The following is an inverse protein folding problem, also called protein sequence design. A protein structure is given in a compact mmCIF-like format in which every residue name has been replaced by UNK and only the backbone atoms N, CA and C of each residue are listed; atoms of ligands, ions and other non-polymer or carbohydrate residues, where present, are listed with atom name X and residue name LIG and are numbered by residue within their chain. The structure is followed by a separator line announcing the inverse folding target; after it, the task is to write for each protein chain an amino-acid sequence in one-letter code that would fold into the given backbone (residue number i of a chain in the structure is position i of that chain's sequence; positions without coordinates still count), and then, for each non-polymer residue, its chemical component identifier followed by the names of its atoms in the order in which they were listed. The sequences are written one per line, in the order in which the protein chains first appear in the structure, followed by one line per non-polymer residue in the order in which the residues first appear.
data_IF_637099479921
#
_entry.id   IF_637099479921
#
_cell.length_a   1.000
_cell.length_b   1.000
_cell.length_c   1.000
_cell.angle_alpha   90.00
_cell.angle_beta   90.00
_cell.angle_gamma   90.00
#
_symmetry.space_group_name_H-M   'P 1'
#
loop_
_entity.id
_entity.type
_entity.pdbx_description
1 polymer ?
#
# COMPACT_ATOMS: atom_id res chain seq x y z
N UNK A 1 10.18 20.73 5.18
CA UNK A 1 9.14 19.42 5.34
C UNK A 1 10.04 18.69 5.47
N UNK A 2 9.56 17.65 7.06
CA UNK A 2 10.46 16.61 7.24
C UNK A 2 9.78 15.76 6.26
N UNK A 3 10.61 15.26 5.85
CA UNK A 3 10.19 13.62 5.05
C UNK A 3 10.10 12.44 5.73
N UNK A 4 9.01 12.04 5.74
CA UNK A 4 8.50 11.18 6.97
C UNK A 4 9.63 9.58 6.91
N UNK A 5 10.33 9.47 7.62
CA UNK A 5 11.06 8.05 7.59
C UNK A 5 10.34 6.78 7.49
N UNK A 6 10.83 6.36 6.28
CA UNK A 6 10.35 5.10 5.93
C UNK A 6 10.47 3.70 7.28
N UNK A 7 9.12 3.09 7.83
CA UNK A 7 9.34 2.71 9.07
C UNK A 7 8.54 0.84 8.85
N UNK A 8 9.36 0.40 8.95
CA UNK A 8 8.63 -1.37 9.15
C UNK A 8 7.88 -1.34 11.21
N UNK A 9 6.29 -1.68 10.84
CA UNK A 9 6.31 -1.91 11.93
C UNK A 9 5.94 -3.14 12.20
N UNK A 10 6.54 -4.35 13.18
CA UNK A 10 5.91 -5.59 13.35
C UNK A 10 4.78 -5.74 14.39
N UNK A 11 4.22 -6.89 14.03
CA UNK A 11 2.86 -7.86 14.98
C UNK A 11 1.36 -6.59 14.97
N UNK A 12 1.29 -6.06 13.53
CA UNK A 12 0.31 -5.13 13.76
C UNK A 12 -0.92 -5.62 14.18
N UNK A 13 -1.35 -6.56 13.80
CA UNK A 13 -2.86 -7.02 14.22
C UNK A 13 -2.56 -8.75 14.73
N UNK A 14 -3.50 -9.02 15.57
CA UNK A 14 -3.29 -10.09 16.32
C UNK A 14 -4.08 -11.72 15.84
N UNK A 15 -3.97 -12.22 15.33
CA UNK A 15 -4.25 -13.58 15.39
C UNK A 15 -5.72 -13.37 14.95
N UNK A 16 -6.74 -12.92 15.81
CA UNK A 16 -7.92 -12.96 15.96
C UNK A 16 -8.00 -11.79 15.03
N UNK A 17 -8.18 -10.66 15.26
CA UNK A 17 -7.91 -10.03 13.88
C UNK A 17 -7.45 -10.25 12.19
N UNK A 18 -6.72 -10.62 12.00
CA UNK A 18 -6.18 -11.32 11.00
C UNK A 18 -7.18 -12.41 10.45
N UNK A 19 -7.32 -12.87 11.27
CA UNK A 19 -8.91 -14.08 11.30
C UNK A 19 -10.43 -13.19 10.77
N UNK A 20 -10.47 -12.06 11.58
CA UNK A 20 -11.41 -11.21 11.27
C UNK A 20 -11.47 -10.95 9.68
N UNK A 21 -10.61 -10.10 9.29
CA UNK A 21 -10.17 -9.82 8.11
C UNK A 21 -10.52 -10.98 6.96
N UNK A 22 -9.99 -12.10 7.03
CA UNK A 22 -9.82 -13.04 5.90
C UNK A 22 -11.38 -13.47 6.21
N UNK A 23 -12.34 -13.37 7.04
CA UNK A 23 -13.27 -13.98 7.45
C UNK A 23 -14.99 -13.13 6.37
N UNK A 24 -14.08 -11.96 6.82
CA UNK A 24 -14.45 -10.46 5.93
C UNK A 24 -14.42 -10.63 4.25
N UNK A 25 -13.09 -10.97 4.12
CA UNK A 25 -12.83 -10.92 2.69
C UNK A 25 -13.42 -12.46 2.14
N UNK A 26 -13.68 -13.50 2.53
CA UNK A 26 -13.90 -15.02 1.99
C UNK A 26 -15.58 -14.33 2.01
N UNK A 27 -16.04 -13.69 2.54
CA UNK A 27 -17.59 -13.62 2.56
C UNK A 27 -17.76 -12.26 1.71
N UNK A 28 -17.05 -11.59 0.92
CA UNK A 28 -17.32 -10.57 0.26
C UNK A 28 -18.15 -10.84 -1.09
N UNK A 29 -19.00 -10.46 -1.53
CA UNK A 29 -19.84 -11.06 -3.09
C UNK A 29 -18.78 -10.51 -3.77
N UNK A 30 -18.86 -11.58 -5.16
CA UNK A 30 -17.78 -11.17 -6.54
C UNK A 30 -18.13 -9.77 -6.96
N UNK A 31 -19.63 -9.12 -6.92
CA UNK A 31 -19.24 -7.88 -7.63
C UNK A 31 -19.09 -6.44 -6.65
N UNK A 32 -18.59 -7.23 -5.57
CA UNK A 32 -17.17 -5.95 -4.89
C UNK A 32 -15.82 -6.66 -5.05
N UNK A 33 -15.49 -7.02 -5.72
CA UNK A 33 -13.98 -7.26 -6.12
C UNK A 33 -13.62 -7.15 -7.37
N UNK A 34 -12.49 -6.34 -7.59
CA UNK A 34 -12.27 -6.08 -9.26
C UNK A 34 -10.55 -6.46 -9.51
N UNK A 35 -10.50 -7.09 -10.05
CA UNK A 35 -9.54 -7.84 -11.07
C UNK A 35 -8.73 -6.31 -11.85
N UNK A 36 -7.87 -5.54 -10.98
CA UNK A 36 -6.75 -4.56 -11.92
C UNK A 36 -5.47 -5.45 -12.87
N UNK A 37 -6.24 -5.27 -13.77
CA UNK A 37 -4.99 -6.11 -14.54
C UNK A 37 -3.53 -5.12 -14.85
N UNK A 38 -3.93 -4.26 -14.65
CA UNK A 38 -2.46 -3.71 -15.03
C UNK A 38 -1.47 -2.93 -14.01
N UNK A 39 -1.96 -3.71 -12.44
CA UNK A 39 -1.04 -4.07 -11.35
C UNK A 39 -1.01 -5.32 -10.90
N UNK A 40 -1.93 -6.54 -12.17
CA UNK A 40 -2.12 -7.97 -11.54
C UNK A 40 -2.21 -8.53 -10.03
N UNK A 41 -3.60 -7.76 -9.70
CA UNK A 41 -4.09 -8.14 -7.95
C UNK A 41 -5.80 -8.01 -8.16
N UNK A 42 -6.07 -8.84 -7.65
CA UNK A 42 -7.87 -8.26 -7.00
C UNK A 42 -7.96 -7.81 -6.03
N UNK A 43 -8.43 -6.67 -6.69
CA UNK A 43 -9.12 -5.39 -5.66
C UNK A 43 -10.44 -5.97 -4.24
N UNK A 44 -10.49 -5.74 -3.74
CA UNK A 44 -11.69 -5.95 -2.50
C UNK A 44 -12.57 -4.40 -2.11
N UNK A 45 -13.38 -3.80 -2.38
CA UNK A 45 -13.72 -2.30 -2.46
C UNK A 45 -15.10 -2.72 -1.03
N UNK A 46 -14.74 -3.55 -0.12
CA UNK A 46 -15.32 -3.67 0.85
C UNK A 46 -14.66 -3.44 2.26
N UNK A 47 -15.31 -2.33 3.31
CA UNK A 47 -14.48 -1.94 4.58
C UNK A 47 -14.44 -3.32 5.40
N UNK A 48 -13.08 -2.95 6.11
CA UNK A 48 -12.50 -4.20 6.72
C UNK A 48 -13.56 -3.60 8.14
N UNK A 49 -13.76 -4.98 9.02
CA UNK A 49 -14.23 -4.89 9.96
C UNK A 49 -13.56 -3.70 10.89
N UNK A 50 -14.92 -2.76 11.60
CA UNK A 50 -14.73 -1.25 12.17
C UNK A 50 -13.44 -1.27 13.22
N UNK A 51 -13.41 -2.49 14.06
CA UNK A 51 -12.49 -2.90 14.68
C UNK A 51 -10.91 -2.83 14.14
N UNK A 52 -10.86 -3.48 13.41
CA UNK A 52 -9.40 -4.07 12.66
C UNK A 52 -9.43 -2.55 12.02
N UNK A 53 -9.81 -1.61 10.98
CA UNK A 53 -9.87 0.13 11.05
C UNK A 53 -9.41 0.88 12.02
N UNK A 54 -10.09 0.72 13.37
CA UNK A 54 -9.50 1.55 14.23
C UNK A 54 -8.43 0.82 14.74
N UNK A 55 -8.05 0.00 15.14
CA UNK A 55 -6.66 -0.73 15.23
C UNK A 55 -5.09 -0.77 14.50
N UNK A 56 -6.16 -0.95 12.94
CA UNK A 56 -4.84 0.06 11.49
C UNK A 56 -4.26 1.56 12.16
N UNK A 57 -5.61 2.39 12.33
CA UNK A 57 -5.22 3.84 12.43
C UNK A 57 -4.46 4.14 13.70
N UNK A 58 -4.87 3.52 15.05
CA UNK A 58 -4.39 3.74 16.07
C UNK A 58 -2.91 3.57 15.62
N UNK A 59 -2.78 2.25 15.27
CA UNK A 59 -0.72 2.04 14.55
C UNK A 59 -0.31 3.12 14.07
N UNK A 60 -0.89 3.58 13.05
CA UNK A 60 -0.39 4.44 12.39
C UNK A 60 0.01 5.87 12.96
N UNK A 61 -1.09 5.97 13.84
CA UNK A 61 -1.18 7.42 14.41
C UNK A 61 -0.10 7.37 15.30
N UNK A 62 0.39 6.04 16.40
CA UNK A 62 1.70 5.86 17.13
C UNK A 62 2.86 6.13 16.39
N UNK A 63 2.66 5.63 15.09
CA UNK A 63 4.27 5.74 14.30
C UNK A 63 4.33 7.30 14.02
N UNK A 64 3.64 7.94 13.84
CA UNK A 64 3.72 9.48 13.19
C UNK A 64 3.97 10.36 14.25
N UNK A 65 2.96 10.23 15.62
CA UNK A 65 2.65 10.79 16.76
C UNK A 65 1.66 12.35 16.58
N UNK A 66 1.19 11.71 14.80
CA UNK A 66 0.21 13.03 14.52
C UNK A 66 -1.32 11.96 14.19
N UNK A 67 -2.56 13.34 14.20
CA UNK A 67 -3.97 12.74 14.10
C UNK A 67 -3.54 12.46 12.76
N UNK A 68 -4.46 11.32 12.35
CA UNK A 68 -4.70 10.77 11.07
C UNK A 68 -6.22 10.67 10.63
N UNK A 69 -6.69 10.84 9.63
CA UNK A 69 -7.78 10.67 9.39
C UNK A 69 -8.14 9.42 7.71
N UNK A 70 -8.15 8.54 8.12
CA UNK A 70 -8.48 7.55 6.77
C UNK A 70 -9.12 8.41 5.77
N UNK A 71 -8.59 7.72 4.79
CA UNK A 71 -9.15 8.32 3.20
C UNK A 71 -9.30 7.26 2.61
N UNK A 72 -8.60 6.09 2.40
CA UNK A 72 -8.78 5.44 1.53
C UNK A 72 -8.56 3.83 2.53
N UNK A 73 -9.20 2.57 2.12
CA UNK A 73 -8.78 1.48 2.86
C UNK A 73 -9.08 0.13 1.54
N UNK A 74 -8.49 -0.57 1.05
CA UNK A 74 -8.44 -1.31 0.36
C UNK A 74 -7.68 -2.67 0.77
N UNK A 75 -8.42 -3.85 -0.14
CA UNK A 75 -7.59 -5.14 0.44
C UNK A 75 -7.16 -5.41 -0.55
N UNK A 76 -6.00 -6.40 -1.30
CA UNK A 76 -5.58 -6.69 -2.33
C UNK A 76 -5.20 -7.61 -2.35
N UNK A 77 -5.37 -8.74 -3.42
CA UNK A 77 -4.50 -10.03 -2.89
C UNK A 77 -3.88 -10.21 -4.98
N UNK A 78 -2.12 -10.30 -4.82
CA UNK A 78 -1.74 -10.78 -5.82
C UNK A 78 -1.39 -12.35 -6.08
N UNK A 79 -1.64 -12.71 -6.91
CA UNK A 79 -1.83 -13.82 -7.26
C UNK A 79 -0.86 -14.88 -8.69
N UNK A 80 -0.32 -15.55 -8.79
CA UNK A 80 0.15 -16.14 -9.96
C UNK A 80 -1.19 -16.09 -11.01
N UNK A 81 -2.16 -16.36 -11.06
CA UNK A 81 -2.99 -16.23 -12.10
C UNK A 81 -3.38 -14.75 -12.42
N UNK A 82 -2.97 -13.79 -12.02
CA UNK A 82 -3.10 -12.09 -12.15
C UNK A 82 -1.91 -11.58 -12.82
N UNK A 83 -0.82 -12.43 -12.74
CA UNK A 83 0.90 -12.10 -13.13
C UNK A 83 0.98 -10.68 -12.49
N UNK A 84 1.18 -10.26 -10.65
CA UNK A 84 1.50 -9.69 -10.75
C UNK A 84 2.63 -8.51 -11.24
N UNK A 85 2.19 -7.56 -10.77
CA UNK A 85 3.50 -6.13 -11.05
C UNK A 85 2.67 -4.68 -10.74
N UNK A 86 3.45 -3.98 -10.32
CA UNK A 86 3.74 -3.00 -9.77
C UNK A 86 4.91 -1.79 -10.08
N UNK A 87 4.71 -1.12 -10.94
CA UNK A 87 5.60 -0.20 -11.61
C UNK A 87 5.45 0.50 -10.69
N UNK A 88 6.86 1.84 -11.03
CA UNK A 88 6.93 3.10 -10.48
C UNK A 88 5.76 3.62 -10.36
N UNK A 89 5.49 4.37 -9.38
CA UNK A 89 4.41 5.32 -8.92
C UNK A 89 4.38 5.68 -7.75
N UNK A 90 3.33 7.23 -8.02
CA UNK A 90 2.77 8.07 -6.69
C UNK A 90 1.63 7.30 -6.74
N UNK A 91 1.24 7.12 -5.32
CA UNK A 91 -0.01 7.68 -5.00
C UNK A 91 -0.91 8.51 -5.62
N UNK A 92 -1.63 8.30 -6.51
CA UNK A 92 -2.43 8.88 -7.11
C UNK A 92 -4.05 9.17 -6.75
N UNK A 93 -4.57 10.31 -7.19
CA UNK A 93 -6.23 10.22 -6.40
C UNK A 93 -6.31 11.77 -5.21
N UNK A 94 -5.14 11.54 -4.65
CA UNK A 94 -5.62 12.31 -3.16
C UNK A 94 -4.41 13.11 -2.78
N UNK A 95 -3.93 13.88 -3.30
CA UNK A 95 -2.53 15.10 -3.16
C UNK A 95 -2.76 14.96 -1.78
N UNK A 96 -4.32 15.00 -0.62
CA UNK A 96 -4.30 15.06 0.57
C UNK A 96 -3.44 13.68 1.23
N UNK A 97 -3.63 12.68 0.98
CA UNK A 97 -3.21 11.63 1.20
C UNK A 97 -1.09 11.86 1.64
N UNK A 98 -1.41 11.71 2.80
CA UNK A 98 0.06 11.94 3.19
C UNK A 98 1.06 10.84 4.10
N UNK A 99 0.13 9.93 4.21
CA UNK A 99 0.79 8.80 4.69
C UNK A 99 0.34 7.48 4.24
N UNK A 100 1.47 7.15 3.40
CA UNK A 100 0.16 5.26 3.02
C UNK A 100 0.87 4.22 4.04
N UNK A 101 0.27 3.40 4.90
CA UNK A 101 0.29 2.25 5.36
C UNK A 101 0.22 1.17 4.67
N UNK A 102 1.43 0.11 4.22
CA UNK A 102 0.95 -1.01 4.08
C UNK A 102 1.13 -2.48 4.70
N UNK A 103 0.04 -2.92 4.95
CA UNK A 103 0.10 -4.01 5.66
C UNK A 103 0.35 -5.37 4.88
N UNK A 104 1.19 -6.32 4.74
CA UNK A 104 1.42 -7.43 4.27
C UNK A 104 0.24 -8.28 5.43
N UNK A 105 -0.33 -8.84 5.30
CA UNK A 105 -1.65 -9.41 6.44
C UNK A 105 -1.53 -11.34 6.24
N UNK A 106 -0.48 -11.63 4.86
CA UNK A 106 -0.53 -12.98 4.63
C UNK A 106 0.50 -13.28 3.30
N UNK A 107 0.78 -13.90 2.85
CA UNK A 107 1.27 -14.30 1.76
C UNK A 107 2.98 -15.38 1.88
N UNK A 108 2.78 -16.15 0.94
CA UNK A 108 3.94 -17.43 1.15
C UNK A 108 5.03 -16.98 -0.55
N UNK A 109 4.89 -15.82 -0.64
CA UNK A 109 6.19 -15.31 -1.31
C UNK A 109 6.77 -14.17 -0.69
N UNK A 110 7.66 -14.09 -1.07
CA UNK A 110 9.12 -12.57 -0.87
C UNK A 110 8.94 -11.81 -1.88
N UNK A 111 7.91 -10.40 -1.88
CA UNK A 111 8.21 -9.62 -3.07
C UNK A 111 8.16 -8.15 -2.51
N UNK A 112 9.77 -8.17 -2.26
CA UNK A 112 10.10 -6.47 -2.08
C UNK A 112 9.28 -5.55 -2.39
N UNK A 113 9.26 -4.19 -1.82
CA UNK A 113 8.42 -3.18 -2.08
C UNK A 113 9.89 -2.17 -1.82
N UNK A 114 10.54 -1.55 -3.44
CA UNK A 114 10.98 -0.04 -3.58
C UNK A 114 10.57 1.12 -3.03
N UNK A 115 11.00 1.83 -2.20
CA UNK A 115 10.77 3.22 -2.00
C UNK A 115 11.66 4.09 -1.86
N UNK A 116 11.74 4.97 -2.93
CA UNK A 116 12.96 6.13 -3.69
C UNK A 116 14.14 5.28 -3.67
N UNK A 117 14.46 3.99 -4.11
CA UNK A 117 15.47 3.12 -4.16
C UNK A 117 15.49 2.36 -3.32
N UNK A 118 15.05 2.52 -2.28
CA UNK A 118 15.65 1.33 -1.25
C UNK A 118 14.90 0.39 -0.98
N UNK A 119 15.13 -0.81 -0.88
CA UNK A 119 14.56 -2.26 -0.66
C UNK A 119 13.75 -2.53 0.73
N UNK A 120 12.29 -2.28 0.44
CA UNK A 120 11.56 -3.65 2.09
C UNK A 120 11.34 -4.71 1.73
N UNK A 121 11.46 -5.25 2.58
CA UNK A 121 10.81 -6.85 2.55
C UNK A 121 10.18 -6.85 3.60
N UNK A 122 8.49 -7.52 3.58
CA UNK A 122 7.76 -7.56 5.20
C UNK A 122 7.70 -8.99 4.80
N UNK A 123 7.52 -9.05 5.64
CA UNK A 123 7.00 -10.48 6.63
C UNK A 123 4.97 -10.23 6.74
N UNK A 124 4.54 -11.28 6.51
CA UNK A 124 3.70 -11.28 7.33
C UNK A 124 3.12 -10.82 8.64
N UNK A 125 2.43 -9.70 8.58
CA UNK A 125 2.06 -8.66 9.85
C UNK A 125 2.87 -7.86 10.31
N UNK A 126 3.53 -8.07 9.15
CA UNK A 126 4.47 -6.36 9.27
C UNK A 126 3.57 -5.01 7.86
N UNK A 127 3.76 -4.02 8.74
CA UNK A 127 3.34 -2.98 7.87
C UNK A 127 4.94 -2.13 7.45
N UNK A 128 4.63 -1.40 6.12
CA UNK A 128 5.68 -0.26 6.24
C UNK A 128 5.17 0.80 6.10
N UNK A 129 5.05 2.11 6.29
CA UNK A 129 4.49 3.33 6.05
C UNK A 129 5.88 4.40 5.22
N UNK A 130 5.44 5.41 4.80
CA UNK A 130 5.99 6.25 4.02
C UNK A 130 4.84 7.05 3.26
N UNK A 131 5.47 8.33 2.34
CA UNK A 131 4.98 9.39 2.04
C UNK A 131 4.27 8.69 0.47
N UNK A 132 3.63 7.51 0.02
CA UNK A 132 3.41 7.50 -1.35
C UNK A 132 3.01 8.87 -1.96
N UNK A 133 2.20 9.47 -1.83
CA UNK A 133 2.04 11.00 -2.47
C UNK A 133 3.62 11.72 -3.25
N UNK A 134 4.37 11.26 -2.06
CA UNK A 134 5.71 12.05 -2.41
C UNK A 134 7.07 11.56 -3.09
N UNK A 135 7.04 9.84 -2.47
CA UNK A 135 7.94 8.82 -2.58
C UNK A 135 7.31 8.04 -3.77
N UNK A 136 8.28 7.61 -5.09
CA UNK A 136 8.30 7.35 -5.92
C UNK A 136 8.40 5.40 -5.02
N UNK A 137 7.40 4.58 -5.42
CA UNK A 137 7.48 3.24 -5.26
C UNK A 137 7.27 2.69 -5.72
N UNK A 138 7.88 1.15 -6.17
CA UNK A 138 7.35 0.22 -6.95
C UNK A 138 7.57 -1.15 -6.27
N UNK A 139 7.63 -2.37 -6.54
CA UNK A 139 7.97 -3.63 -6.88
C UNK A 139 8.83 -4.21 -7.54
N UNK A 140 9.92 -4.71 -7.69
CA UNK A 140 10.29 -5.58 -8.80
C UNK A 140 9.48 -6.47 -9.96
N UNK A 141 10.11 -6.58 -11.19
CA UNK A 141 9.38 -7.61 -11.43
C UNK A 141 9.66 -8.89 -11.17
N UNK A 142 8.44 -9.99 -10.93
CA UNK A 142 8.33 -10.99 -10.72
C UNK A 142 8.20 -11.98 -10.94
N UNK A 143 7.90 -12.97 -11.27
CA UNK A 143 6.77 -13.96 -11.65
C UNK A 143 6.65 -15.16 -10.60
N UNK A 144 5.37 -14.92 -10.03
CA UNK A 144 4.58 -16.23 -9.10
C UNK A 144 4.72 -17.18 -9.66
N UNK A 145 5.10 -18.13 -8.82
CA UNK A 145 4.52 -19.45 -9.37
C UNK A 145 3.14 -20.15 -9.02
N UNK A 146 2.98 -20.57 -9.36
CA UNK A 146 1.60 -21.52 -9.05
C UNK A 146 1.07 -22.07 -7.39
N UNK A 147 0.17 -21.50 -7.06
CA UNK A 147 0.40 -21.29 -5.71
C UNK A 147 0.18 -20.34 -5.15
N UNK A 148 1.22 -19.54 -5.28
CA UNK A 148 2.32 -18.42 -4.93
C UNK A 148 1.03 -17.20 -4.75
N UNK A 149 0.84 -16.24 -3.52
CA UNK A 149 0.34 -15.38 -3.62
C UNK A 149 0.94 -14.13 -2.50
N UNK A 150 0.13 -13.26 -2.15
CA UNK A 150 0.36 -11.83 -1.13
C UNK A 150 -0.50 -11.41 -1.38
N UNK A 151 -1.15 -11.03 0.27
CA UNK A 151 -2.30 -10.41 0.75
C UNK A 151 -2.09 -8.88 1.41
N UNK A 152 -2.17 -8.14 0.68
CA UNK A 152 -2.30 -6.71 1.40
C UNK A 152 -3.15 -5.81 1.62
N UNK A 153 -2.75 -4.83 2.79
CA UNK A 153 -4.10 -4.06 3.12
C UNK A 153 -3.62 -2.53 3.26
N UNK A 154 -4.01 -1.71 2.44
CA UNK A 154 -3.79 -0.36 1.74
C UNK A 154 -4.51 0.55 2.52
N UNK A 155 -3.81 1.46 3.66
CA UNK A 155 -4.77 2.78 4.06
C UNK A 155 -3.36 4.00 3.77
N UNK A 156 -4.37 4.58 3.71
CA UNK A 156 -4.15 6.06 2.75
C UNK A 156 -4.94 7.05 4.12
N UNK A 157 -4.02 7.59 4.65
CA UNK A 157 -4.19 8.54 5.51
C UNK A 157 -3.54 10.54 5.21
N UNK A 158 -4.46 11.55 5.18
CA UNK A 158 -4.21 12.42 5.54
C UNK A 158 -3.77 13.29 7.22
N UNK A 159 -2.97 14.45 7.49
CA UNK A 159 -2.71 14.18 8.80
C UNK A 159 -4.08 15.66 9.20
N UNK A 160 -4.63 15.21 10.50
CA UNK A 160 -5.78 16.07 10.56
C UNK A 160 -5.37 17.88 10.78
N UNK A 161 -3.60 18.11 11.32
CA UNK A 161 -3.40 18.79 11.40
C UNK A 161 -2.32 19.62 10.58
N UNK A 162 -2.69 19.56 9.11
CA UNK A 162 -2.23 19.91 7.94
C UNK A 162 -2.67 20.82 7.44
N UNK A 163 -2.62 22.19 7.90
CA UNK A 163 -3.17 22.81 6.81
C UNK A 163 -2.93 23.38 5.79
N UNK A 164 -1.73 22.21 4.85
CA UNK A 164 -1.08 22.46 3.73
C UNK A 164 -1.58 21.24 2.95
N UNK A 165 -3.18 21.23 2.59
CA UNK A 165 -3.51 20.17 2.05
C UNK A 165 -3.92 19.90 0.45
N UNK A 166 -2.90 21.05 0.13
CA UNK A 166 -2.08 21.16 -1.61
C UNK A 166 -0.99 21.87 -1.64
N UNK A 167 0.14 20.72 -1.55
CA UNK A 167 0.87 21.21 -2.35
C UNK A 167 0.92 21.61 -3.94
N UNK A 168 1.35 22.97 -4.45
CA UNK A 168 0.65 23.42 -6.02
C UNK A 168 1.32 22.17 -6.92
N UNK A 169 0.83 22.15 -8.36
CA UNK A 169 1.00 21.39 -9.22
C UNK A 169 3.05 21.31 -9.27
N UNK A 170 3.58 22.81 -9.22
CA UNK A 170 4.72 22.85 -8.98
C UNK A 170 5.42 21.97 -8.42
N UNK A 171 5.44 21.48 -7.40
CA UNK A 171 5.68 20.32 -6.68
C UNK A 171 5.67 19.01 -6.59
N UNK A 172 4.47 18.74 -7.63
CA UNK A 172 4.57 17.77 -8.31
C UNK A 172 5.26 17.19 -9.84
N UNK A 173 5.09 18.57 -10.79
CA UNK A 173 5.78 18.16 -11.47
C UNK A 173 7.28 17.36 -11.80
N UNK A 174 8.13 17.61 -10.76
CA UNK A 174 9.63 17.11 -10.99
C UNK A 174 9.33 15.47 -10.27
N UNK A 175 8.27 15.51 -9.71
CA UNK A 175 8.23 13.69 -9.22
C UNK A 175 7.61 13.40 -10.12
N UNK A 176 6.91 13.56 -11.13
CA UNK A 176 6.12 12.96 -12.09
C UNK A 176 7.23 12.77 -13.26
N UNK A 177 7.79 13.55 -13.85
CA UNK A 177 9.20 13.55 -14.64
C UNK A 177 10.13 12.20 -13.78
N UNK A 178 10.41 12.42 -12.87
CA UNK A 178 11.26 11.64 -12.53
C UNK A 178 10.65 9.81 -12.39
N UNK A 179 9.32 9.83 -12.28
CA UNK A 179 8.64 8.67 -12.22
C UNK A 179 8.20 8.25 -13.80
N UNK A 180 8.89 8.90 -14.47
CA UNK A 180 8.09 8.65 -15.63
C UNK A 180 9.48 7.81 -16.38
N UNK A 181 10.72 8.87 -16.05
CA UNK A 181 11.58 8.10 -16.30
C UNK A 181 12.02 6.49 -15.63
N UNK A 182 11.63 6.46 -14.65
CA UNK A 182 11.65 5.04 -13.63
C UNK A 182 10.82 4.00 -14.27
N UNK A 183 9.62 4.46 -14.94
CA UNK A 183 8.32 3.21 -15.72
C UNK A 183 9.37 3.34 -16.75
N UNK A 184 9.79 3.85 -17.64
CA UNK A 184 10.72 3.84 -19.25
C UNK A 184 12.12 2.45 -18.37
N UNK A 185 12.87 2.83 -17.20
CA UNK A 185 13.56 1.64 -16.88
C UNK A 185 12.94 0.40 -16.36
N UNK A 186 12.17 0.35 -15.79
CA UNK A 186 11.13 -0.59 -15.14
C UNK A 186 10.06 -1.77 -16.52
N UNK A 187 10.17 -0.82 -17.34
CA UNK A 187 9.69 -1.22 -18.78
C UNK A 187 10.54 -2.48 -19.44
N UNK A 188 11.99 -2.01 -19.75
CA UNK A 188 12.59 -2.45 -20.18
C UNK A 188 13.76 -3.55 -19.57
N UNK A 189 13.81 -3.45 -18.24
CA UNK A 189 14.24 -4.76 -17.79
C UNK A 189 13.20 -5.94 -18.22
N UNK A 190 14.51 -6.35 -18.57
CA UNK A 190 14.01 -8.14 -19.17
C UNK A 190 13.77 -9.52 -18.20
#
# INVERSE_FOLDING_TARGET
MTIQQNLIISNVLSDAEIYSVYEHINNTPVDKTQVINHIGHRAYHSWLPQSVVDKLTSVAQSTTKRGLELRELSFARYSHELSPRLQPHLDSGFKEQRLTFDLQIGGNVLWPISVEGSEFTLENNQALTFAGTHQIHWRPKTTFLEGQYLDMVFCHYSFVDDEQNSLGDEHYLPLIARCDKLIQIYNNES
#
